data_IF_921508079066
#
_entry.id   IF_921508079066
#
_cell.length_a   1.000
_cell.length_b   1.000
_cell.length_c   1.000
_cell.angle_alpha   90.00
_cell.angle_beta   90.00
_cell.angle_gamma   90.00
#
_symmetry.space_group_name_H-M   'P 1'
#
loop_
_entity.id
_entity.type
_entity.pdbx_description
1 polymer ?
#
# COMPACT_ATOMS: atom_id res chain seq x y z
N UNK A 1 30.90 -28.12 23.37
CA UNK A 1 30.15 -26.61 24.24
C UNK A 1 29.14 -26.31 24.17
N UNK A 2 28.00 -27.49 24.37
CA UNK A 2 26.79 -27.51 23.99
C UNK A 2 25.68 -26.21 25.42
N UNK A 3 26.19 -25.29 24.85
CA UNK A 3 25.05 -23.99 25.89
C UNK A 3 23.76 -23.91 25.10
N UNK A 4 23.20 -25.12 25.79
CA UNK A 4 21.98 -25.29 25.36
C UNK A 4 20.70 -25.07 26.66
N UNK A 5 21.27 -23.84 27.18
CA UNK A 5 20.20 -23.37 28.42
C UNK A 5 19.71 -21.87 27.62
N UNK A 6 18.01 -22.02 27.41
CA UNK A 6 17.33 -20.92 26.61
C UNK A 6 17.22 -20.07 28.14
N UNK A 7 17.13 -20.13 28.99
CA UNK A 7 16.83 -19.57 30.27
C UNK A 7 17.99 -18.35 30.41
N UNK A 8 19.54 -18.32 30.03
CA UNK A 8 20.71 -17.81 29.90
C UNK A 8 20.69 -16.77 28.79
N UNK A 9 20.53 -17.62 27.37
CA UNK A 9 20.19 -17.19 26.19
C UNK A 9 19.42 -16.06 26.16
N UNK A 10 18.03 -16.02 27.17
CA UNK A 10 16.91 -15.09 27.45
C UNK A 10 17.49 -13.77 28.18
N UNK A 11 18.43 -13.84 29.06
CA UNK A 11 19.19 -13.21 29.53
C UNK A 11 19.86 -12.43 28.73
N UNK A 12 20.72 -12.70 27.99
CA UNK A 12 21.41 -12.12 27.05
C UNK A 12 20.59 -11.31 25.89
N UNK A 13 19.62 -11.83 25.50
CA UNK A 13 18.87 -11.11 24.80
C UNK A 13 18.27 -9.49 25.28
N UNK A 14 17.58 -10.02 26.57
CA UNK A 14 17.27 -8.56 27.21
C UNK A 14 17.66 -7.77 27.90
N UNK A 15 19.38 -8.33 28.16
CA UNK A 15 20.20 -7.37 28.67
C UNK A 15 20.91 -6.51 27.86
N UNK A 16 21.09 -7.11 26.17
CA UNK A 16 21.19 -6.74 25.00
C UNK A 16 20.35 -5.49 24.44
N UNK A 17 18.99 -5.61 25.00
CA UNK A 17 18.08 -4.64 24.27
C UNK A 17 17.84 -3.42 25.39
N UNK A 18 18.62 -3.30 26.80
CA UNK A 18 18.55 -2.93 27.85
C UNK A 18 19.39 -1.53 27.58
N UNK A 19 20.60 -2.07 26.75
CA UNK A 19 22.03 -1.31 26.33
C UNK A 19 21.52 -0.73 25.19
N UNK A 20 20.32 -0.86 24.40
CA UNK A 20 20.56 -0.36 22.98
C UNK A 20 20.07 0.76 23.45
N UNK A 21 20.41 2.21 23.01
CA UNK A 21 19.59 3.32 23.22
C UNK A 21 18.21 3.48 22.42
N UNK A 22 17.15 2.79 22.20
CA UNK A 22 16.50 2.52 20.89
C UNK A 22 16.18 3.86 20.36
N UNK A 23 15.51 4.98 21.47
CA UNK A 23 15.08 6.49 20.84
C UNK A 23 16.53 6.76 19.86
N UNK A 24 18.31 6.64 20.01
CA UNK A 24 18.69 7.64 18.83
C UNK A 24 18.96 6.34 17.97
N UNK A 25 19.10 5.03 18.36
CA UNK A 25 19.28 4.06 17.52
C UNK A 25 19.17 2.96 17.71
N UNK A 26 18.51 1.93 16.51
CA UNK A 26 17.91 0.34 17.09
C UNK A 26 18.51 -0.38 16.04
N UNK A 27 19.00 -1.63 15.78
CA UNK A 27 19.50 -2.74 14.89
C UNK A 27 18.01 -3.44 14.94
N UNK A 28 17.40 -3.68 13.55
CA UNK A 28 16.28 -4.71 13.26
C UNK A 28 16.26 -5.85 13.83
N UNK A 29 17.89 -6.43 13.18
CA UNK A 29 18.54 -7.97 13.23
C UNK A 29 18.52 -8.28 15.11
N UNK A 30 18.54 -7.22 15.68
CA UNK A 30 18.28 -7.67 17.10
C UNK A 30 16.77 -8.44 17.70
N UNK A 31 15.88 -7.11 17.25
CA UNK A 31 14.76 -7.65 17.41
C UNK A 31 14.30 -8.88 16.76
N UNK A 32 14.17 -9.13 15.37
CA UNK A 32 14.12 -9.86 14.79
C UNK A 32 15.15 -11.34 15.25
N UNK A 33 15.84 -11.20 15.29
CA UNK A 33 16.90 -12.44 16.43
C UNK A 33 16.10 -12.28 17.19
N UNK A 34 15.95 -11.93 18.20
CA UNK A 34 15.23 -12.66 19.50
C UNK A 34 13.80 -13.06 19.25
N UNK A 35 12.48 -12.29 18.72
CA UNK A 35 11.59 -13.14 18.42
C UNK A 35 11.68 -14.53 17.99
N UNK A 36 13.32 -15.12 16.63
CA UNK A 36 13.23 -16.13 16.34
C UNK A 36 13.54 -16.95 17.66
N UNK A 37 14.24 -16.45 18.52
CA UNK A 37 14.71 -17.77 19.39
C UNK A 37 13.41 -17.93 20.50
N UNK A 38 12.64 -17.36 20.56
CA UNK A 38 11.16 -17.27 21.27
C UNK A 38 10.54 -18.13 20.36
N UNK A 39 10.59 -17.71 19.54
CA UNK A 39 9.93 -18.65 18.27
C UNK A 39 10.37 -20.65 18.72
N UNK A 40 11.61 -20.37 18.56
CA UNK A 40 12.04 -21.98 18.94
C UNK A 40 12.28 -22.73 19.89
N UNK A 41 12.42 -21.44 21.26
CA UNK A 41 12.53 -22.13 22.83
C UNK A 41 11.74 -21.97 23.30
N UNK A 42 10.13 -21.38 22.84
CA UNK A 42 9.52 -21.42 23.98
C UNK A 42 8.20 -22.07 24.15
N UNK A 43 7.32 -22.85 25.11
CA UNK A 43 6.07 -23.27 24.79
C UNK A 43 5.49 -22.37 23.86
N UNK A 44 5.18 -21.12 24.45
CA UNK A 44 4.72 -19.99 23.78
C UNK A 44 5.46 -18.70 23.43
N UNK A 45 5.65 -19.70 22.39
CA UNK A 45 7.14 -18.90 21.32
C UNK A 45 6.49 -17.94 20.91
N UNK A 46 5.02 -18.56 20.18
CA UNK A 46 4.50 -17.17 19.13
C UNK A 46 4.21 -15.97 20.06
N UNK A 47 3.18 -16.20 21.03
CA UNK A 47 3.12 -14.77 22.06
C UNK A 47 3.67 -14.18 22.76
N UNK A 48 5.38 -14.54 22.81
CA UNK A 48 6.49 -13.80 23.32
C UNK A 48 6.79 -13.21 21.90
N UNK A 49 7.04 -13.90 20.80
CA UNK A 49 7.63 -13.40 19.69
C UNK A 49 6.62 -12.25 18.75
N UNK A 50 5.42 -11.93 19.02
CA UNK A 50 4.38 -11.81 18.41
C UNK A 50 4.54 -10.01 19.61
N UNK A 51 4.90 -10.17 21.36
CA UNK A 51 5.11 -9.15 21.94
C UNK A 51 6.18 -8.43 21.44
N UNK A 52 7.08 -9.44 21.59
CA UNK A 52 8.88 -8.63 21.54
C UNK A 52 8.67 -7.63 19.62
N UNK A 53 8.30 -7.88 18.74
CA UNK A 53 8.01 -7.57 17.48
C UNK A 53 7.20 -6.32 17.21
N UNK A 54 5.82 -5.98 18.12
CA UNK A 54 5.62 -5.32 18.77
C UNK A 54 5.68 -3.91 19.21
N UNK A 55 6.39 -4.32 20.25
CA UNK A 55 7.45 -3.82 20.81
C UNK A 55 8.79 -2.78 20.34
N UNK A 56 9.27 -3.69 19.29
CA UNK A 56 10.02 -3.18 18.29
C UNK A 56 9.44 -2.51 17.33
N UNK A 57 8.19 -1.84 17.37
CA UNK A 57 7.69 -1.44 16.47
C UNK A 57 7.31 0.25 16.79
N UNK A 58 6.83 -0.05 18.16
CA UNK A 58 6.41 1.17 19.36
C UNK A 58 7.73 1.30 19.48
N UNK A 59 9.17 0.95 19.48
CA UNK A 59 10.48 1.39 19.76
C UNK A 59 10.93 2.49 18.90
N UNK A 60 10.95 1.29 17.58
CA UNK A 60 11.74 2.05 16.22
C UNK A 60 10.93 3.36 15.65
N UNK A 61 9.59 3.45 15.77
CA UNK A 61 8.58 4.12 14.95
C UNK A 61 8.41 5.49 15.27
N UNK A 62 9.42 6.13 16.66
CA UNK A 62 9.44 7.19 17.09
C UNK A 62 10.63 8.15 16.34
N UNK A 63 11.12 7.82 15.80
CA UNK A 63 12.26 8.84 14.99
C UNK A 63 12.73 8.26 13.23
N UNK A 64 12.75 6.98 13.40
CA UNK A 64 12.82 6.30 11.80
C UNK A 64 12.18 4.70 11.66
N UNK A 65 11.23 4.62 11.27
CA UNK A 65 10.66 3.23 10.74
C UNK A 65 11.38 2.28 10.45
N UNK A 66 11.22 0.94 11.24
CA UNK A 66 12.50 0.25 10.52
C UNK A 66 11.75 -0.88 9.55
N UNK A 67 11.39 -0.55 8.25
CA UNK A 67 10.46 -1.13 7.19
C UNK A 67 11.17 -2.91 7.22
N UNK A 68 12.05 -3.06 7.67
CA UNK A 68 12.44 -4.36 8.02
C UNK A 68 11.77 -5.04 9.02
N UNK A 69 11.15 -4.71 10.24
CA UNK A 69 10.84 -4.99 11.23
C UNK A 69 9.50 -5.49 10.58
N UNK A 70 8.50 -4.35 9.72
CA UNK A 70 7.49 -4.44 9.26
C UNK A 70 7.04 -5.61 8.59
N UNK A 71 8.32 -5.66 7.36
CA UNK A 71 8.26 -6.47 6.60
C UNK A 71 8.66 -8.03 7.38
N UNK A 72 9.38 -8.57 8.41
CA UNK A 72 9.71 -9.68 8.80
C UNK A 72 8.45 -9.97 9.11
N UNK A 73 7.92 -9.13 10.20
CA UNK A 73 6.24 -9.56 11.02
C UNK A 73 5.23 -9.61 10.21
N UNK A 74 5.00 -9.09 9.31
CA UNK A 74 3.72 -9.19 8.00
C UNK A 74 4.25 -10.87 7.46
N UNK A 75 5.26 -11.04 7.07
CA UNK A 75 5.65 -12.41 6.47
C UNK A 75 5.43 -13.60 7.70
N UNK A 76 5.64 -13.41 9.03
CA UNK A 76 5.52 -14.14 9.75
C UNK A 76 4.21 -14.42 10.13
N UNK A 77 2.80 -13.15 10.30
CA UNK A 77 1.80 -13.75 9.99
C UNK A 77 1.29 -14.00 8.95
N UNK A 78 1.62 -13.79 7.57
CA UNK A 78 1.49 -14.46 6.57
C UNK A 78 1.18 -16.14 6.82
N UNK A 79 2.52 -16.34 6.88
CA UNK A 79 3.12 -17.94 7.10
C UNK A 79 1.94 -18.69 8.13
N UNK A 80 1.48 -17.97 9.45
CA UNK A 80 0.85 -18.41 10.00
C UNK A 80 -1.28 -18.20 9.41
N UNK A 81 -1.43 -17.57 8.55
CA UNK A 81 -2.84 -17.46 8.09
C UNK A 81 -3.45 -16.63 8.88
N UNK A 82 -2.80 -15.57 9.59
CA UNK A 82 -3.53 -14.82 10.44
C UNK A 82 -3.71 -13.28 9.81
N UNK A 83 -4.46 -13.11 8.86
CA UNK A 83 -4.65 -12.36 7.59
C UNK A 83 -4.74 -10.80 8.41
N UNK A 84 -6.01 -11.11 9.36
CA UNK A 84 -6.45 -10.00 10.57
C UNK A 84 -5.29 -9.07 10.96
N UNK A 85 -4.27 -9.96 11.51
CA UNK A 85 -3.23 -9.07 11.98
C UNK A 85 -1.90 -8.70 10.93
N UNK A 86 -1.97 -9.21 9.19
CA UNK A 86 -1.15 -8.45 8.58
C UNK A 86 -1.81 -7.31 7.88
N UNK A 87 -2.73 -7.55 8.01
CA UNK A 87 -3.76 -5.94 7.56
C UNK A 87 -3.59 -4.86 9.44
N UNK A 88 -3.84 -5.47 10.34
CA UNK A 88 -3.42 -4.65 11.61
C UNK A 88 -1.81 -3.86 11.47
N UNK A 89 -0.76 -4.93 11.10
CA UNK A 89 0.03 -4.37 10.81
C UNK A 89 0.54 -3.42 9.59
N UNK A 90 -0.46 -3.17 8.41
CA UNK A 90 -0.28 -2.61 7.43
C UNK A 90 -0.60 -1.39 8.04
N UNK A 91 -1.71 -1.54 8.16
CA UNK A 91 -2.60 -0.38 8.73
C UNK A 91 -1.32 0.67 9.38
N UNK A 92 -0.85 -0.13 10.60
CA UNK A 92 -0.12 0.32 11.60
C UNK A 92 1.41 0.91 10.90
N UNK A 93 2.06 0.39 9.87
CA UNK A 93 2.96 0.75 8.80
C UNK A 93 2.44 1.94 8.34
N UNK A 94 1.46 2.12 7.93
CA UNK A 94 0.67 2.80 7.11
C UNK A 94 0.93 4.58 7.53
N UNK A 95 0.15 4.18 9.01
CA UNK A 95 0.01 4.99 10.05
C UNK A 95 1.47 5.64 10.43
N UNK A 96 2.42 4.96 10.19
CA UNK A 96 3.83 5.34 10.58
C UNK A 96 4.38 6.17 9.88
N UNK A 97 4.25 5.86 8.29
CA UNK A 97 4.98 6.28 7.37
C UNK A 97 4.61 7.40 7.51
N UNK A 98 3.10 8.02 7.67
CA UNK A 98 2.49 9.20 6.74
C UNK A 98 3.52 9.96 8.34
N UNK A 99 3.36 9.67 9.11
CA UNK A 99 3.86 10.44 10.31
C UNK A 99 5.41 11.16 9.64
N UNK A 100 6.26 10.34 9.26
CA UNK A 100 7.74 10.27 9.29
C UNK A 100 7.97 10.58 8.00
N UNK A 101 7.47 11.38 7.17
CA UNK A 101 7.70 11.74 5.59
C UNK A 101 8.22 10.79 5.03
N UNK A 102 8.14 8.98 4.95
CA UNK A 102 8.52 8.50 4.00
C UNK A 102 7.42 8.15 3.09
N UNK A 103 7.79 7.22 2.03
CA UNK A 103 7.06 7.19 0.75
C UNK A 103 5.85 6.18 1.89
N UNK A 104 4.78 6.75 1.59
CA UNK A 104 3.55 6.01 2.22
C UNK A 104 2.90 5.23 0.93
N UNK A 105 3.62 5.50 -0.50
CA UNK A 105 3.40 4.90 -1.81
C UNK A 105 3.69 3.35 -1.62
N UNK A 106 5.00 3.28 -1.11
CA UNK A 106 5.78 1.57 -1.26
C UNK A 106 4.95 0.90 0.18
N UNK A 107 3.85 1.48 1.09
CA UNK A 107 3.35 0.33 2.21
C UNK A 107 1.82 0.25 1.03
N UNK A 108 1.48 1.34 0.60
CA UNK A 108 0.01 1.09 -0.22
C UNK A 108 0.37 -0.06 -0.79
N UNK A 109 1.09 0.11 -1.75
CA UNK A 109 1.50 -0.61 -3.12
C UNK A 109 1.87 -1.96 -2.27
N UNK A 110 2.15 -2.26 -1.63
CA UNK A 110 2.33 -3.78 -0.78
C UNK A 110 1.25 -4.15 -0.03
N UNK A 111 0.32 -3.26 0.62
CA UNK A 111 -0.76 -3.66 1.54
C UNK A 111 -1.72 -4.01 0.32
N UNK A 112 -1.83 -3.24 -0.82
CA UNK A 112 -3.15 -4.03 -2.13
C UNK A 112 -2.81 -4.96 -2.34
N UNK A 113 -1.43 -5.52 -2.90
CA UNK A 113 -0.33 -6.64 -3.54
C UNK A 113 -0.70 -7.64 -2.56
N UNK A 114 -1.22 -7.50 -1.29
CA UNK A 114 -1.52 -8.38 0.01
C UNK A 114 -2.82 -8.85 -0.42
N UNK A 115 -4.08 -7.40 -0.15
CA UNK A 115 -5.57 -7.98 -0.35
C UNK A 115 -5.65 -8.33 -1.68
N UNK A 116 -4.70 -7.85 -3.11
CA UNK A 116 -5.04 -8.75 -4.17
C UNK A 116 -4.33 -10.55 -3.80
N UNK A 117 -3.45 -10.80 -3.38
CA UNK A 117 -3.35 -12.35 -2.97
C UNK A 117 -4.69 -12.93 -2.50
N UNK A 118 -5.19 -12.43 -1.66
CA UNK A 118 -6.32 -13.04 -1.18
C UNK A 118 -7.44 -12.53 -1.69
N UNK A 119 -7.63 -12.03 -2.71
CA UNK A 119 -9.08 -12.08 -3.64
C UNK A 119 -10.10 -10.85 -2.91
N UNK A 120 -9.57 -10.55 -1.98
CA UNK A 120 -10.35 -9.24 -0.71
C UNK A 120 -10.54 -8.04 -1.69
N UNK A 121 -11.28 -8.18 -2.32
CA UNK A 121 -11.26 -6.69 -4.05
C UNK A 121 -12.05 -5.32 -2.50
N UNK A 122 -13.43 -5.66 -1.46
CA UNK A 122 -14.18 -5.18 -1.74
C UNK A 122 -13.25 -4.18 -0.47
N UNK A 123 -11.94 -4.47 0.02
CA UNK A 123 -10.94 -3.40 1.10
C UNK A 123 -10.31 -2.50 0.40
N UNK A 124 -10.09 -2.79 -1.27
CA UNK A 124 -9.05 -1.35 -1.09
C UNK A 124 -9.38 -0.28 -1.26
N UNK A 125 -11.24 0.04 -1.94
CA UNK A 125 -11.60 1.59 -1.99
C UNK A 125 -11.43 1.64 -0.03
N UNK A 126 -11.58 1.29 0.82
CA UNK A 126 -11.44 1.62 2.52
C UNK A 126 -9.99 1.69 2.57
N UNK A 127 -9.49 1.18 2.32
CA UNK A 127 -7.61 1.50 2.34
C UNK A 127 -7.53 3.05 1.59
N UNK A 128 -7.80 3.22 0.58
CA UNK A 128 -7.75 4.50 -0.25
C UNK A 128 -8.30 5.56 0.58
N UNK A 129 -9.40 5.44 0.79
CA UNK A 129 -10.15 6.40 1.91
C UNK A 129 -9.97 6.64 2.94
N UNK A 130 -9.20 5.68 3.41
CA UNK A 130 -8.46 5.94 5.06
C UNK A 130 -7.05 6.56 4.66
N UNK A 131 -6.62 6.38 3.34
CA UNK A 131 -5.18 7.04 3.10
C UNK A 131 -5.64 8.76 2.72
N UNK A 132 -6.80 8.62 2.21
CA UNK A 132 -6.95 10.28 1.41
C UNK A 132 -7.58 11.02 2.66
N UNK A 133 -8.62 10.39 3.39
CA UNK A 133 -8.51 11.42 4.24
C UNK A 133 -7.44 12.13 5.91
N UNK A 134 -6.20 11.32 5.89
CA UNK A 134 -4.68 11.81 6.47
C UNK A 134 -4.51 12.87 5.26
N UNK A 135 -4.08 12.27 3.88
CA UNK A 135 -2.75 12.76 3.19
C UNK A 135 -3.80 12.72 2.04
N UNK A 136 -4.53 13.88 2.09
CA UNK A 136 -5.07 13.85 0.20
C UNK A 136 -4.82 15.10 -0.45
N UNK A 137 -3.61 14.22 -1.38
CA UNK A 137 -2.42 14.84 -2.36
C UNK A 137 -3.06 14.01 -3.61
N UNK A 138 -2.46 14.90 -4.74
CA UNK A 138 -3.16 14.29 -6.24
C UNK A 138 -2.45 12.94 -6.69
N UNK A 139 -1.37 12.77 -6.21
CA UNK A 139 -0.41 11.32 -6.40
C UNK A 139 -1.31 9.80 -5.48
N UNK A 140 -2.65 10.52 -4.62
CA UNK A 140 -2.95 9.64 -3.51
C UNK A 140 -4.44 9.29 -4.79
N UNK A 141 -5.05 10.39 -5.11
CA UNK A 141 -6.08 10.66 -5.74
C UNK A 141 -6.11 9.89 -7.02
N UNK A 142 -4.84 10.05 -7.80
CA UNK A 142 -4.85 9.27 -9.31
C UNK A 142 -4.66 7.77 -8.64
N UNK A 143 -4.08 7.34 -7.81
CA UNK A 143 -3.56 6.20 -7.42
C UNK A 143 -4.69 4.97 -7.06
N UNK A 144 -5.81 5.56 -6.65
CA UNK A 144 -7.17 5.45 -6.21
C UNK A 144 -7.87 5.08 -7.27
N UNK A 145 -8.07 6.05 -7.90
CA UNK A 145 -8.57 6.14 -9.81
C UNK A 145 -8.06 5.07 -10.75
N UNK A 146 -6.90 4.92 -10.74
CA UNK A 146 -6.53 3.98 -11.71
C UNK A 146 -6.44 2.69 -10.72
N UNK A 147 -6.44 2.45 -9.83
CA UNK A 147 -6.74 0.75 -8.94
C UNK A 147 -7.68 0.74 -9.35
N UNK A 148 -8.81 1.08 -8.79
CA UNK A 148 -10.51 1.27 -9.14
C UNK A 148 -10.65 0.58 -10.87
N UNK A 149 -9.91 1.44 -11.15
CA UNK A 149 -10.22 0.59 -12.99
C UNK A 149 -9.37 -0.73 -13.19
N UNK A 150 -8.83 -1.48 -12.26
CA UNK A 150 -8.03 -2.66 -12.24
C UNK A 150 -8.22 -3.46 -11.12
N UNK A 151 -9.66 -3.37 -10.71
CA UNK A 151 -10.38 -4.15 -10.04
C UNK A 151 -11.51 -4.72 -10.99
N UNK A 152 -11.36 -6.49 -10.68
CA UNK A 152 -12.57 -6.86 -11.67
C UNK A 152 -13.61 -6.88 -11.22
N UNK A 153 -14.65 -6.58 -12.38
CA UNK A 153 -15.88 -6.53 -11.73
C UNK A 153 -16.42 -7.85 -11.51
N UNK A 154 -18.05 -8.17 -10.69
CA UNK A 154 -18.39 -9.35 -10.12
C UNK A 154 -18.77 -10.12 -11.37
N UNK A 155 -19.02 -9.31 -12.52
CA UNK A 155 -19.52 -10.56 -13.96
C UNK A 155 -18.19 -10.24 -14.35
N UNK A 156 -17.31 -10.09 -14.44
CA UNK A 156 -16.09 -10.19 -15.09
C UNK A 156 -15.14 -11.73 -14.44
N UNK A 157 -15.00 -11.69 -13.31
CA UNK A 157 -14.89 -13.13 -12.04
C UNK A 157 -15.79 -13.71 -12.41
N UNK A 158 -17.40 -13.66 -12.32
CA UNK A 158 -17.99 -15.05 -12.77
C UNK A 158 -18.24 -15.92 -14.58
N UNK A 159 -17.92 -14.77 -15.04
CA UNK A 159 -17.83 -15.21 -16.73
C UNK A 159 -16.06 -15.93 -16.58
N UNK A 160 -15.18 -15.32 -15.98
CA UNK A 160 -14.03 -16.26 -15.86
C UNK A 160 -14.36 -17.34 -15.14
N UNK A 161 -14.65 -17.84 -13.96
CA UNK A 161 -15.10 -19.02 -12.87
C UNK A 161 -16.07 -19.71 -13.94
N UNK A 162 -16.82 -19.33 -14.98
CA UNK A 162 -17.66 -20.16 -15.41
C UNK A 162 -17.36 -20.77 -17.00
N UNK A 163 -15.91 -20.11 -17.75
CA UNK A 163 -15.68 -20.40 -18.67
C UNK A 163 -14.56 -21.20 -18.96
N UNK A 164 -14.18 -22.07 -20.04
CA UNK A 164 -13.14 -22.61 -20.54
C UNK A 164 -11.87 -22.05 -20.48
N UNK A 165 -11.61 -20.40 -20.42
CA UNK A 165 -10.40 -19.55 -20.37
C UNK A 165 -9.47 -20.04 -19.40
N UNK A 166 -8.44 -20.27 -20.12
CA UNK A 166 -7.22 -20.54 -19.24
C UNK A 166 -6.88 -19.04 -18.69
N UNK A 167 -7.20 -18.17 -19.52
CA UNK A 167 -6.48 -16.49 -19.17
C UNK A 167 -7.45 -15.46 -19.09
N UNK A 168 -7.47 -15.02 -17.74
CA UNK A 168 -8.11 -13.68 -17.77
C UNK A 168 -8.11 -12.63 -18.25
N UNK A 169 -8.60 -12.11 -19.04
CA UNK A 169 -8.85 -11.06 -20.34
C UNK A 169 -9.33 -9.67 -19.20
N UNK A 170 -8.67 -9.53 -18.43
CA UNK A 170 -8.65 -7.66 -17.92
C UNK A 170 -9.18 -6.52 -19.07
N UNK A 171 -10.59 -6.21 -19.49
CA UNK A 171 -10.98 -5.35 -19.78
C UNK A 171 -11.74 -4.40 -18.86
N UNK A 172 -11.36 -3.30 -19.59
CA UNK A 172 -12.07 -2.22 -18.44
C UNK A 172 -13.04 -2.26 -18.48
N UNK A 173 -14.30 -2.16 -18.16
CA UNK A 173 -15.85 -2.25 -18.05
C UNK A 173 -16.58 -1.17 -17.97
N UNK A 174 -17.40 -0.76 -18.39
CA UNK A 174 -18.32 0.67 -18.51
C UNK A 174 -18.44 1.08 -16.68
N UNK A 175 -18.44 0.19 -16.00
CA UNK A 175 -19.23 0.09 -14.38
C UNK A 175 -17.47 0.65 -14.14
N UNK A 176 -16.62 -0.13 -14.14
CA UNK A 176 -15.38 0.34 -13.60
C UNK A 176 -14.86 1.92 -13.69
N UNK A 177 -15.42 2.24 -15.53
CA UNK A 177 -14.90 3.27 -16.16
C UNK A 177 -15.68 4.46 -15.67
N UNK A 178 -16.58 4.23 -15.02
CA UNK A 178 -18.18 5.21 -14.12
C UNK A 178 -17.66 4.81 -12.81
N UNK A 179 -16.99 4.23 -12.31
CA UNK A 179 -16.16 4.16 -10.82
C UNK A 179 -15.09 5.06 -10.90
N UNK A 180 -14.18 5.25 -11.74
CA UNK A 180 -12.76 5.60 -11.72
C UNK A 180 -12.92 7.20 -12.19
N UNK A 181 -14.76 7.86 -13.16
CA UNK A 181 -15.02 8.55 -13.28
C UNK A 181 -15.29 9.98 -12.13
N UNK A 182 -15.74 8.72 -11.12
CA UNK A 182 -16.33 9.20 -10.15
C UNK A 182 -15.64 9.74 -8.87
N UNK A 183 -14.29 8.91 -8.71
CA UNK A 183 -12.97 9.30 -8.05
C UNK A 183 -12.66 10.13 -8.40
N UNK A 184 -12.05 10.94 -10.16
CA UNK A 184 -11.44 11.61 -10.39
C UNK A 184 -12.68 13.59 -10.53
N UNK A 185 -13.64 12.96 -10.31
CA UNK A 185 -14.80 14.04 -10.32
C UNK A 185 -14.80 14.77 -8.50
N UNK A 186 -14.89 13.97 -8.13
CA UNK A 186 -14.14 14.14 -6.21
C UNK A 186 -12.94 14.60 -6.19
N UNK A 187 -11.94 13.75 -6.55
CA UNK A 187 -10.75 14.59 -6.50
C UNK A 187 -10.57 16.40 -6.72
N UNK A 188 -11.58 16.11 -8.24
CA UNK A 188 -11.49 17.87 -8.71
C UNK A 188 -12.41 18.84 -8.15
N UNK A 189 -13.47 18.31 -7.34
CA UNK A 189 -13.84 18.96 -6.14
C UNK A 189 -13.53 19.24 -5.26
N UNK A 190 -12.56 18.23 -4.72
CA UNK A 190 -11.95 18.36 -3.63
C UNK A 190 -10.27 19.59 -3.15
N UNK A 191 -9.98 19.74 -4.90
CA UNK A 191 -8.87 21.07 -4.98
C UNK A 191 -9.50 22.13 -5.61
N UNK A 192 -10.65 22.20 -6.12
CA UNK A 192 -11.50 22.98 -6.36
C UNK A 192 -11.95 24.27 -5.06
N UNK A 193 -12.74 23.37 -4.19
CA UNK A 193 -12.69 24.00 -2.38
C UNK A 193 -11.91 24.56 -2.41
N UNK A 194 -10.28 24.02 -2.13
CA UNK A 194 -9.22 24.96 -1.72
C UNK A 194 -8.45 25.56 -2.87
N UNK A 195 -8.47 25.96 -3.68
CA UNK A 195 -8.38 26.92 -5.09
C UNK A 195 -6.95 26.55 -5.22
N UNK A 196 -6.89 25.34 -5.39
CA UNK A 196 -5.46 24.41 -5.99
C UNK A 196 -5.56 24.34 -7.39
N UNK A 197 -5.01 25.30 -7.76
CA UNK A 197 -5.51 25.08 -9.48
C UNK A 197 -4.15 24.18 -10.14
N UNK A 198 -2.97 24.07 -9.50
CA UNK A 198 -1.97 23.18 -9.86
C UNK A 198 -2.24 21.92 -9.44
N UNK A 199 -2.53 21.75 -8.60
CA UNK A 199 -3.53 20.36 -8.12
C UNK A 199 -4.53 19.61 -9.34
N UNK A 200 -5.31 20.26 -9.68
CA UNK A 200 -6.89 20.09 -10.57
C UNK A 200 -5.60 19.98 -11.72
N UNK A 201 -5.03 20.78 -12.13
CA UNK A 201 -4.63 20.45 -13.25
C UNK A 201 -3.77 18.93 -13.71
N UNK A 202 -3.12 18.20 -12.34
CA UNK A 202 -2.85 17.32 -12.36
C UNK A 202 -3.71 16.06 -12.62
N UNK A 203 -4.60 16.23 -11.94
CA UNK A 203 -5.88 15.68 -11.43
C UNK A 203 -6.75 15.24 -13.16
N UNK A 204 -6.51 16.58 -13.94
CA UNK A 204 -6.87 16.48 -15.31
C UNK A 204 -6.02 15.84 -16.14
N UNK A 205 -4.76 16.24 -16.04
CA UNK A 205 -4.28 15.49 -17.22
C UNK A 205 -4.21 13.96 -16.69
N UNK A 206 -3.96 13.36 -15.57
CA UNK A 206 -4.20 11.49 -15.35
C UNK A 206 -5.39 11.06 -15.47
N UNK A 207 -6.54 12.44 -15.37
CA UNK A 207 -7.75 11.96 -16.17
C UNK A 207 -8.22 11.65 -17.63
N UNK A 208 -7.63 12.84 -18.21
CA UNK A 208 -7.45 12.54 -19.74
C UNK A 208 -6.48 11.40 -20.50
N UNK A 209 -5.56 11.31 -19.64
CA UNK A 209 -4.75 10.15 -20.19
C UNK A 209 -4.97 8.99 -19.97
N UNK A 210 -6.85 8.56 -18.92
CA UNK A 210 -7.18 7.63 -18.86
C UNK A 210 -8.35 7.42 -19.29
N UNK A 211 -9.10 8.42 -20.32
CA UNK A 211 -9.80 8.55 -20.88
C UNK A 211 -9.63 8.33 -22.47
N UNK A 212 -8.37 8.34 -22.86
CA UNK A 212 -7.82 8.13 -24.33
C UNK A 212 -7.80 7.26 -24.02
N UNK A 213 -7.49 6.11 -22.93
CA UNK A 213 -7.37 4.45 -23.15
C UNK A 213 -8.85 3.80 -22.78
N UNK A 214 -9.50 4.16 -22.23
CA UNK A 214 -10.97 3.39 -21.62
C UNK A 214 -12.32 4.90 -22.16
N UNK A 215 -11.87 5.83 -22.69
CA UNK A 215 -13.51 6.10 -22.76
C UNK A 215 -13.87 5.58 -24.14
N UNK A 216 -15.13 6.26 -23.74
CA UNK A 216 -15.79 6.10 -25.54
C UNK A 216 -15.84 7.59 -26.35
N UNK A 217 -15.98 7.38 -27.70
CA UNK A 217 -15.55 9.02 -28.34
C UNK A 217 -16.57 10.49 -27.76
N UNK A 218 -17.23 10.06 -27.27
CA UNK A 218 -18.56 10.43 -26.59
C UNK A 218 -18.59 11.29 -25.64
N UNK A 219 -17.45 11.67 -24.70
CA UNK A 219 -17.34 12.61 -23.67
C UNK A 219 -15.35 13.59 -23.68
N UNK A 220 -15.49 14.05 -24.58
CA UNK A 220 -14.19 15.05 -24.70
C UNK A 220 -14.36 15.91 -24.00
N UNK A 221 -14.50 16.47 -22.43
CA UNK A 221 -14.64 18.13 -22.13
C UNK A 221 -13.32 18.21 -22.45
N UNK A 222 -13.27 19.25 -23.44
CA UNK A 222 -11.89 19.72 -23.76
C UNK A 222 -12.50 20.72 -22.57
N UNK A 223 -11.43 20.40 -21.27
CA UNK A 223 -10.91 21.69 -20.11
C UNK A 223 -9.96 22.36 -20.26
N UNK A 224 -10.39 23.51 -21.70
CA UNK A 224 -8.76 24.40 -22.00
C UNK A 224 -9.02 25.52 -20.58
N UNK A 225 -8.08 25.67 -19.77
CA UNK A 225 -8.27 26.72 -18.74
C UNK A 225 -7.69 27.82 -19.74
N UNK A 226 -8.65 29.17 -19.83
CA UNK A 226 -8.09 30.13 -20.49
C UNK A 226 -6.64 31.05 -20.74
N UNK A 227 -6.11 30.60 -19.68
CA UNK A 227 -4.84 30.79 -19.27
C UNK A 227 -3.52 29.88 -19.73
N UNK A 228 -3.93 29.04 -20.14
CA UNK A 228 -3.45 27.85 -20.92
C UNK A 228 -2.13 27.69 -22.31
N UNK A 229 -2.77 28.47 -23.42
CA UNK A 229 -2.02 28.61 -24.11
C UNK A 229 -0.54 28.88 -24.42
N UNK A 230 0.23 28.48 -23.59
CA UNK A 230 1.30 28.88 -23.90
C UNK A 230 1.94 27.76 -22.37
N UNK A 231 1.85 26.62 -22.28
CA UNK A 231 3.19 25.94 -21.97
C UNK A 231 3.10 24.24 -22.37
N UNK A 232 3.49 24.08 -23.51
CA UNK A 232 4.11 22.48 -23.41
C UNK A 232 5.61 21.96 -22.81
N UNK A 233 5.27 21.34 -21.62
CA UNK A 233 6.11 20.53 -20.42
C UNK A 233 6.04 19.28 -19.85
N UNK A 234 6.88 18.94 -19.31
CA UNK A 234 7.12 17.61 -19.89
C UNK A 234 7.25 15.98 -19.66
N UNK A 235 6.09 15.22 -19.82
CA UNK A 235 7.05 13.89 -19.66
C UNK A 235 7.72 13.01 -18.70
N UNK A 236 6.99 12.85 -17.53
CA UNK A 236 7.58 12.13 -16.28
C UNK A 236 6.78 11.26 -15.84
N UNK A 237 5.47 11.40 -16.07
CA UNK A 237 4.20 9.87 -16.08
C UNK A 237 4.26 9.03 -16.67
N UNK A 238 5.33 9.03 -17.74
CA UNK A 238 5.74 7.35 -18.49
C UNK A 238 6.18 6.04 -17.25
N UNK A 239 7.07 6.32 -16.59
CA UNK A 239 7.35 5.54 -15.88
C UNK A 239 6.16 4.98 -14.42
N UNK A 240 5.71 5.67 -14.41
CA UNK A 240 4.58 4.99 -13.23
C UNK A 240 3.50 3.95 -14.01
N UNK A 241 3.11 4.65 -15.29
CA UNK A 241 2.18 3.76 -16.05
C UNK A 241 2.49 2.70 -16.70
N UNK A 242 4.31 2.58 -17.17
CA UNK A 242 4.91 1.56 -17.84
C UNK A 242 5.15 0.31 -16.13
N UNK A 243 5.11 0.78 -15.05
CA UNK A 243 4.69 -0.31 -13.94
C UNK A 243 3.66 -0.70 -13.27
N UNK A 244 2.18 -0.04 -13.56
CA UNK A 244 1.19 -0.42 -13.81
C UNK A 244 0.71 -1.35 -14.91
N UNK A 245 1.07 -1.03 -16.05
CA UNK A 245 1.24 -2.05 -16.94
C UNK A 245 2.21 -3.11 -17.35
N UNK A 246 3.11 -3.29 -16.70
CA UNK A 246 4.10 -4.55 -16.21
C UNK A 246 3.37 -5.67 -15.06
N UNK A 247 3.03 -5.19 -14.37
CA UNK A 247 2.22 -5.55 -13.23
C UNK A 247 0.62 -6.44 -13.82
N UNK A 248 0.22 -5.77 -14.79
CA UNK A 248 -0.61 -6.57 -16.00
C UNK A 248 -0.02 -8.04 -16.61
N UNK A 249 1.14 -7.98 -16.84
CA UNK A 249 1.82 -8.27 -17.71
C UNK A 249 2.84 -9.71 -17.02
N UNK A 250 2.42 -9.85 -15.61
CA UNK A 250 3.45 -10.81 -14.95
C UNK A 250 2.55 -12.03 -14.32
N UNK A 251 1.17 -11.75 -14.34
CA UNK A 251 0.36 -13.01 -13.86
C UNK A 251 -0.23 -13.52 -15.06
#
# INVERSE_FOLDING_TARGET
MTNNNPVSAREIWNNCLKVIPHKSFTFAKVWIGYSEFELRNSEDGLAKARKILGRAIGQTSINKPKIKIFKYYIDLEKKLGDWNRVRLLFQKWLEVSLLTTSSSELVIEKYVEFESSIEEYDRYPKIYRALLDKDPNTHNWISFALFESSIPSAEQLEEYLQGDNEEFEATVDESQIESTRNIFEEAMTYFKDKDDKESRLVIIEAWRDFEEVNGSDEKYIDYIFPDDESKKLPGKMSKFLANAKKWAQQN
#
